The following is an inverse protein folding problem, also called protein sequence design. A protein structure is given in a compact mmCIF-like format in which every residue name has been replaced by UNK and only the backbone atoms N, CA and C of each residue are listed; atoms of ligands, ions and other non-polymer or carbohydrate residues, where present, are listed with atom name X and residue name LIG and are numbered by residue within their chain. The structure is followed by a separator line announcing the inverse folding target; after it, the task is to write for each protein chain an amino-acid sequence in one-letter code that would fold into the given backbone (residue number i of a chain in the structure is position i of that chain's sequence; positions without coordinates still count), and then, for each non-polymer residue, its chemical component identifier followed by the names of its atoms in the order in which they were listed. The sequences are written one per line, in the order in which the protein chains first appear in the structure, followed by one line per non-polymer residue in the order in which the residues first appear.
data_IF_103233992652
#
_entry.id   IF_103233992652
#
_cell.length_a   1.000
_cell.length_b   1.000
_cell.length_c   1.000
_cell.angle_alpha   90.00
_cell.angle_beta   90.00
_cell.angle_gamma   90.00
#
_symmetry.space_group_name_H-M   'P 1'
#
loop_
_entity.id
_entity.type
_entity.pdbx_description
1 polymer ?
#
# COMPACT_ATOMS: atom_id res chain seq x y z
N UNK A 1 -11.91 -10.95 -25.99
CA UNK A 1 -11.58 -11.93 -24.81
C UNK A 1 -10.23 -10.97 -24.23
N UNK A 2 -10.10 -10.95 -22.82
CA UNK A 2 -8.84 -9.94 -22.75
C UNK A 2 -7.42 -10.34 -23.22
N UNK A 3 -6.41 -9.46 -23.65
CA UNK A 3 -4.91 -9.89 -23.70
C UNK A 3 -4.24 -10.48 -23.12
N UNK A 4 -4.93 -10.63 -21.34
CA UNK A 4 -3.87 -10.85 -20.56
C UNK A 4 -4.59 -11.87 -19.51
N UNK A 5 -4.49 -12.68 -19.17
CA UNK A 5 -5.25 -13.37 -18.10
C UNK A 5 -4.15 -14.47 -16.90
N UNK A 6 -3.95 -13.80 -16.20
CA UNK A 6 -3.27 -14.54 -14.92
C UNK A 6 -4.18 -14.66 -13.86
N UNK A 7 -3.40 -15.66 -12.87
CA UNK A 7 -4.08 -16.24 -11.46
C UNK A 7 -3.34 -16.35 -10.11
N UNK A 8 -4.15 -15.40 -9.62
CA UNK A 8 -3.14 -15.47 -7.98
C UNK A 8 -4.50 -15.97 -6.98
N UNK A 9 -4.33 -16.19 -5.53
CA UNK A 9 -4.82 -16.34 -4.83
C UNK A 9 -5.46 -14.95 -4.70
N UNK A 10 -4.38 -14.26 -4.13
CA UNK A 10 -4.24 -12.39 -3.22
C UNK A 10 -3.92 -11.60 -4.20
N UNK A 11 -5.13 -10.73 -4.54
CA UNK A 11 -4.92 -9.32 -5.49
C UNK A 11 -4.68 -8.31 -4.76
N UNK A 12 -3.46 -7.00 -4.28
CA UNK A 12 -3.92 -5.90 -3.10
C UNK A 12 -3.84 -5.07 -4.12
N UNK A 13 -4.26 -4.16 -4.01
CA UNK A 13 -4.72 -3.37 -4.61
C UNK A 13 -4.24 -1.72 -4.00
N UNK A 14 -2.90 -1.40 -4.41
CA UNK A 14 -2.19 0.13 -3.78
C UNK A 14 -0.77 -0.30 -3.38
N UNK A 15 0.33 0.12 -3.29
CA UNK A 15 1.00 -0.32 -2.78
C UNK A 15 1.70 0.60 -1.39
N UNK A 16 0.89 1.65 -1.31
CA UNK A 16 1.22 2.20 -0.05
C UNK A 16 1.74 1.32 1.30
N UNK A 17 1.74 2.22 2.21
CA UNK A 17 2.45 1.03 3.74
C UNK A 17 1.25 -0.27 4.17
N UNK A 18 0.45 -0.06 4.21
CA UNK A 18 -0.72 -1.14 4.16
C UNK A 18 -1.01 -1.94 3.06
N UNK A 19 -0.51 -1.92 1.92
CA UNK A 19 -0.70 -2.78 0.87
C UNK A 19 0.43 -3.32 0.56
N UNK A 20 1.54 -2.80 1.03
CA UNK A 20 2.93 -3.64 1.48
C UNK A 20 2.66 -4.39 2.19
N UNK A 21 2.29 -4.38 3.50
CA UNK A 21 1.84 -5.10 4.52
C UNK A 21 1.32 -6.30 4.57
N UNK A 22 0.07 -5.76 3.75
CA UNK A 22 -0.82 -6.48 3.48
C UNK A 22 -0.27 -7.93 2.47
N UNK A 23 0.43 -7.37 1.44
CA UNK A 23 1.02 -8.43 0.11
C UNK A 23 2.11 -9.14 0.84
N UNK A 24 3.00 -8.36 1.81
CA UNK A 24 3.68 -9.40 2.21
C UNK A 24 3.51 -10.50 3.14
N UNK A 25 2.05 -10.29 3.96
CA UNK A 25 1.90 -11.04 4.86
C UNK A 25 0.82 -12.37 4.37
N UNK A 26 0.13 -11.76 2.75
CA UNK A 26 -0.35 -12.80 2.00
C UNK A 26 0.92 -13.95 1.59
N UNK A 27 2.19 -13.51 1.09
CA UNK A 27 2.92 -14.18 0.49
C UNK A 27 3.74 -14.87 1.50
N UNK A 28 4.04 -14.12 3.17
CA UNK A 28 4.71 -15.19 4.13
C UNK A 28 3.59 -16.35 4.40
N UNK A 29 2.17 -16.39 4.02
CA UNK A 29 1.25 -17.27 4.01
C UNK A 29 1.11 -18.48 3.19
N UNK A 30 2.25 -18.28 2.12
CA UNK A 30 2.83 -19.01 1.46
C UNK A 30 1.08 -19.11 -0.23
N UNK A 31 0.50 -17.84 -0.16
CA UNK A 31 -0.69 -17.74 -1.34
C UNK A 31 0.02 -16.60 -2.17
N UNK A 32 -0.24 -17.31 -3.61
CA UNK A 32 0.28 -16.31 -4.45
C UNK A 32 -0.45 -14.67 -4.40
N UNK A 33 0.50 -14.26 -4.39
CA UNK A 33 -0.19 -12.64 -4.04
C UNK A 33 0.45 -12.24 -5.37
N UNK A 34 -0.30 -10.78 -5.74
CA UNK A 34 -0.15 -10.04 -6.77
C UNK A 34 -0.27 -8.24 -6.27
N UNK A 35 0.51 -7.73 -5.96
CA UNK A 35 0.40 -6.22 -5.62
C UNK A 35 0.44 -5.21 -6.82
N UNK A 36 -0.50 -4.38 -7.05
CA UNK A 36 -1.14 -3.51 -8.25
C UNK A 36 -0.49 -2.15 -7.83
N UNK A 37 -0.02 -1.58 -8.32
CA UNK A 37 0.32 0.32 -8.32
C UNK A 37 0.36 0.83 -9.45
N UNK A 38 0.08 1.90 -9.08
CA UNK A 38 0.45 3.08 -10.40
C UNK A 38 1.28 3.52 -10.49
N UNK A 39 2.61 3.43 -10.07
CA UNK A 39 3.72 3.79 -10.24
C UNK A 39 4.71 3.15 -9.13
N UNK A 40 5.25 2.03 -9.66
CA UNK A 40 6.55 1.39 -8.62
C UNK A 40 7.44 2.23 -8.03
N UNK A 41 7.97 3.20 -8.67
CA UNK A 41 8.65 4.42 -7.19
C UNK A 41 7.80 4.81 -6.73
N UNK A 42 6.83 5.00 -6.20
CA UNK A 42 5.58 5.71 -5.13
C UNK A 42 5.16 4.33 -4.06
N UNK A 43 6.01 3.24 -4.37
CA UNK A 43 5.45 2.04 -3.13
C UNK A 43 5.98 2.93 -1.77
N UNK A 44 5.49 2.23 -0.96
CA UNK A 44 5.36 2.53 0.52
C UNK A 44 5.40 4.59 0.62
N UNK A 45 5.27 5.16 -0.49
CA UNK A 45 5.64 6.80 -0.65
C UNK A 45 5.21 7.04 0.57
N UNK A 46 5.72 8.29 1.29
CA UNK A 46 5.55 9.26 2.48
C UNK A 46 5.42 10.71 1.62
N UNK A 47 4.21 11.33 1.25
CA UNK A 47 3.83 12.24 0.90
C UNK A 47 3.80 13.33 1.19
N UNK A 48 3.77 13.23 2.83
CA UNK A 48 3.63 14.18 4.45
C UNK A 48 4.83 14.41 4.31
N UNK A 49 4.95 13.85 5.74
CA UNK A 49 6.07 13.91 6.70
C UNK A 49 6.81 12.33 6.58
N UNK A 50 8.07 12.77 6.01
CA UNK A 50 8.88 11.20 6.21
C UNK A 50 8.76 11.01 7.96
N UNK A 51 8.27 10.23 8.37
CA UNK A 51 8.34 9.72 9.77
C UNK A 51 7.56 8.82 9.95
N UNK A 52 7.95 7.45 10.41
CA UNK A 52 7.13 6.57 11.22
C UNK A 52 7.37 6.57 12.63
N UNK A 53 5.94 6.14 13.31
CA UNK A 53 5.78 6.44 15.09
C UNK A 53 5.05 7.66 15.38
N UNK A 54 5.48 7.99 16.26
CA UNK A 54 4.89 9.52 16.94
C UNK A 54 3.38 8.67 17.70
N UNK A 55 3.51 10.17 18.43
CA UNK A 55 1.84 10.00 19.49
C UNK A 55 0.57 8.97 18.58
N UNK A 56 0.65 8.11 19.18
CA UNK A 56 -0.73 6.96 18.70
C UNK A 56 -0.39 6.62 18.12
N UNK A 57 0.53 6.75 16.70
CA UNK A 57 0.76 6.08 15.63
C UNK A 57 1.96 4.76 15.93
N UNK A 58 3.39 5.46 16.79
CA UNK A 58 4.06 4.23 17.37
C UNK A 58 3.59 3.31 17.89
N UNK A 59 2.45 3.11 18.64
CA UNK A 59 2.14 1.61 19.14
C UNK A 59 1.52 1.25 18.17
N UNK A 60 0.60 1.17 17.09
CA UNK A 60 0.39 0.54 16.06
C UNK A 60 1.51 -0.07 15.21
N UNK A 61 2.66 0.69 14.98
CA UNK A 61 4.18 0.00 14.21
C UNK A 61 4.57 -0.81 15.04
N UNK A 62 4.10 -0.88 16.33
CA UNK A 62 4.89 -1.59 17.45
C UNK A 62 3.85 -2.77 17.42
N UNK A 63 2.26 -2.76 17.09
CA UNK A 63 2.11 -4.26 17.00
C UNK A 63 2.30 -4.54 15.80
N UNK A 64 2.38 -4.17 14.79
CA UNK A 64 2.43 -4.47 13.37
C UNK A 64 4.08 -5.35 13.70
N UNK A 65 4.84 -4.98 14.24
CA UNK A 65 6.20 -5.38 14.21
C UNK A 65 6.57 -6.66 14.89
N UNK A 66 5.60 -7.02 15.77
CA UNK A 66 5.24 -8.17 16.68
C UNK A 66 4.45 -9.26 16.01
N UNK A 67 3.94 -8.58 15.15
CA UNK A 67 2.57 -9.53 14.01
C UNK A 67 3.79 -9.67 12.92
N UNK A 68 5.51 -9.55 12.81
CA UNK A 68 6.26 -10.23 11.56
C UNK A 68 6.20 -8.54 10.38
N UNK A 69 5.21 -7.54 10.51
CA UNK A 69 5.14 -6.53 10.08
C UNK A 69 6.94 -6.36 9.63
N UNK A 70 6.88 -5.44 8.26
CA UNK A 70 7.87 -5.12 7.73
C UNK A 70 8.35 -3.28 8.01
N UNK A 71 7.17 -2.73 7.96
CA UNK A 71 7.54 -1.21 8.18
C UNK A 71 8.77 -0.92 9.40
N UNK A 72 8.31 -1.52 10.30
CA UNK A 72 9.44 -1.44 11.98
C UNK A 72 11.12 -1.91 11.02
N UNK A 73 11.52 -2.79 10.68
CA UNK A 73 12.47 -3.38 9.86
C UNK A 73 12.91 -2.38 9.32
N UNK A 74 12.13 -2.13 7.71
CA UNK A 74 12.21 -1.05 6.79
C UNK A 74 12.78 0.39 7.38
N UNK A 75 12.07 0.95 8.92
CA UNK A 75 12.47 2.35 9.29
C UNK A 75 14.09 2.07 9.81
N UNK A 76 14.03 1.22 10.54
CA UNK A 76 15.43 0.71 11.97
C UNK A 76 16.33 0.45 10.17
N UNK A 77 16.36 0.98 9.52
CA UNK A 77 17.51 0.50 8.48
C UNK A 77 17.80 2.33 7.51
N UNK A 78 16.75 2.88 7.47
CA UNK A 78 16.48 3.95 6.56
C UNK A 78 16.08 5.39 7.52
N UNK A 79 16.38 5.21 8.96
CA UNK A 79 15.57 6.01 9.67
C UNK A 79 17.45 7.64 9.49
N UNK A 80 17.33 8.62 9.86
CA UNK A 80 18.16 9.92 9.78
C UNK A 80 18.22 10.67 11.16
N UNK A 81 17.02 10.09 11.91
CA UNK A 81 16.42 11.24 13.08
C UNK A 81 15.97 9.66 13.77
N UNK A 82 16.25 9.45 15.25
CA UNK A 82 15.11 8.74 16.69
C UNK A 82 15.17 9.52 17.29
N UNK A 83 13.49 9.64 18.19
CA UNK A 83 13.72 10.41 19.48
C UNK A 83 11.98 10.40 19.66
N UNK A 84 12.43 10.18 21.04
CA UNK A 84 11.26 9.83 21.72
C UNK A 84 10.57 10.87 22.27
N UNK A 85 9.31 10.70 21.84
CA UNK A 85 8.46 12.11 22.31
C UNK A 85 8.09 11.70 23.35
N UNK A 86 7.28 12.80 24.00
CA UNK A 86 6.36 12.95 25.34
C UNK A 86 6.72 12.12 26.56
N UNK A 87 8.23 12.48 26.71
CA UNK A 87 9.00 11.72 28.03
C UNK A 87 9.04 12.62 29.37
N UNK A 88 8.08 13.87 29.32
CA UNK A 88 7.38 14.42 30.01
C UNK A 88 5.95 14.34 30.67
N UNK A 89 5.49 13.47 29.89
CA UNK A 89 3.85 12.78 29.71
C UNK A 89 3.77 11.68 31.18
N UNK A 90 4.70 10.98 31.04
CA UNK A 90 4.06 9.55 31.70
C UNK A 90 4.89 8.60 30.68
N UNK A 91 5.06 7.41 30.89
CA UNK A 91 5.50 6.06 30.40
C UNK A 91 4.30 5.66 29.35
N UNK A 92 2.94 6.02 29.92
CA UNK A 92 1.63 4.89 28.55
C UNK A 92 1.61 6.14 27.52
N UNK A 93 2.57 7.24 27.34
CA UNK A 93 2.62 8.33 26.13
C UNK A 93 4.02 8.70 25.73
N UNK A 94 4.60 7.73 26.20
CA UNK A 94 6.00 8.04 25.73
C UNK A 94 6.05 6.94 23.60
N UNK A 95 6.22 7.72 23.09
CA UNK A 95 6.44 7.48 21.68
C UNK A 95 7.12 7.26 20.84
N UNK A 96 7.69 6.63 20.30
CA UNK A 96 9.61 6.74 19.54
C UNK A 96 8.62 6.94 18.32
N UNK A 97 9.33 8.34 17.36
CA UNK A 97 9.72 8.73 16.17
C UNK A 97 10.51 9.01 15.28
N UNK A 98 10.42 7.95 14.06
CA UNK A 98 11.88 7.66 13.78
C UNK A 98 11.63 8.88 12.23
N UNK A 99 12.96 9.47 11.97
CA UNK A 99 12.68 10.64 10.21
C UNK A 99 13.07 9.37 9.62
N UNK A 100 12.94 9.06 8.53
CA UNK A 100 13.19 8.80 7.28
C UNK A 100 13.83 9.23 5.84
N UNK A 101 14.88 8.28 5.77
CA UNK A 101 15.44 9.03 4.81
C UNK A 101 14.44 8.61 3.47
N UNK A 102 13.24 9.46 2.93
CA UNK A 102 12.43 9.00 1.94
C UNK A 102 12.38 8.14 0.96
N UNK A 103 13.49 8.44 0.18
CA UNK A 103 14.44 7.43 -0.74
C UNK A 103 14.75 6.11 -0.47
N UNK A 104 15.59 6.02 0.40
CA UNK A 104 15.94 4.74 0.92
C UNK A 104 14.96 4.37 1.16
N UNK A 105 13.76 4.90 1.94
CA UNK A 105 12.84 3.99 2.82
C UNK A 105 11.97 3.43 1.48
N UNK A 106 11.79 3.93 0.65
CA UNK A 106 11.36 3.54 -0.60
C UNK A 106 11.97 2.53 -1.51
N UNK A 107 12.67 2.71 -1.65
CA UNK A 107 13.81 2.04 -2.24
C UNK A 107 13.54 0.29 -1.26
N UNK A 108 14.22 0.51 -0.07
CA UNK A 108 14.49 -0.77 0.77
C UNK A 108 12.66 -1.40 0.33
N UNK A 109 11.78 -0.85 0.97
CA UNK A 109 10.37 -1.67 0.65
C UNK A 109 10.32 -2.12 -0.70
N UNK A 110 10.57 -1.58 -1.09
CA UNK A 110 10.53 -2.10 -2.94
C UNK A 110 11.68 -3.35 -3.22
N UNK A 111 12.53 -3.44 -2.48
CA UNK A 111 13.41 -4.59 -2.78
C UNK A 111 13.50 -5.48 -1.77
N UNK A 112 11.87 -5.18 -0.95
CA UNK A 112 11.75 -6.29 0.01
C UNK A 112 10.50 -7.06 -0.30
N UNK A 113 10.32 -6.31 -1.33
CA UNK A 113 8.54 -6.75 -1.88
C UNK A 113 8.88 -7.32 -3.22
N UNK A 114 9.75 -7.24 -4.00
CA UNK A 114 10.91 -7.54 -5.21
C UNK A 114 11.46 -8.75 -4.97
N UNK A 115 11.95 -9.32 -3.26
CA UNK A 115 12.42 -10.37 -3.12
C UNK A 115 11.79 -11.39 -2.18
N UNK A 116 10.64 -11.23 -2.24
CA UNK A 116 9.38 -12.12 -1.55
C UNK A 116 9.05 -13.15 -2.69
N UNK A 117 9.23 -14.03 -2.26
CA UNK A 117 8.93 -15.33 -2.62
C UNK A 117 6.96 -15.03 -3.07
N UNK A 118 6.46 -15.86 -3.57
CA UNK A 118 5.05 -16.22 -3.83
C UNK A 118 4.53 -14.45 -4.11
N UNK A 119 5.26 -13.44 -4.07
CA UNK A 119 4.64 -11.94 -4.40
C UNK A 119 5.14 -11.33 -5.69
N UNK A 120 4.29 -11.04 -6.49
CA UNK A 120 4.27 -10.31 -8.12
C UNK A 120 3.74 -9.03 -7.79
N UNK A 121 5.08 -8.03 -8.37
CA UNK A 121 4.01 -6.61 -8.52
C UNK A 121 3.80 -6.56 -10.05
N UNK A 122 3.10 -5.98 -9.97
CA UNK A 122 2.24 -5.23 -11.36
C UNK A 122 2.21 -3.72 -11.51
N UNK A 123 2.50 -2.77 -12.31
CA UNK A 123 2.48 -1.50 -12.48
C UNK A 123 1.26 -1.17 -13.29
N UNK A 124 0.25 -1.50 -12.50
CA UNK A 124 -0.94 -1.01 -13.14
C UNK A 124 -2.52 -0.52 -12.45
N UNK A 125 -3.41 0.10 -13.26
CA UNK A 125 -4.30 1.16 -12.70
C UNK A 125 -5.00 -0.05 -12.69
N UNK A 126 -5.84 -0.35 -11.66
CA UNK A 126 -6.92 -1.70 -11.21
C UNK A 126 -7.94 -0.95 -11.63
N UNK A 127 -9.22 -1.28 -12.47
CA UNK A 127 -10.83 -0.02 -12.27
C UNK A 127 -11.48 -0.73 -12.05
N UNK A 128 -11.47 -2.07 -12.04
CA UNK A 128 -12.98 -2.86 -11.98
C UNK A 128 -12.80 -4.07 -10.78
N UNK A 129 -13.17 -4.90 -10.14
CA UNK A 129 -13.68 -5.91 -9.22
C UNK A 129 -14.44 -6.80 -10.08
N UNK A 130 -14.15 -7.83 -9.97
CA UNK A 130 -15.06 -9.09 -10.85
C UNK A 130 -15.68 -9.68 -9.66
N UNK A 131 -16.95 -9.80 -9.74
CA UNK A 131 -17.58 -10.85 -8.67
C UNK A 131 -18.58 -11.69 -9.33
N UNK A 132 -19.29 -12.82 -8.81
CA UNK A 132 -19.97 -13.57 -9.53
C UNK A 132 -20.16 -14.30 -8.04
N UNK A 133 -21.84 -14.24 -8.59
CA UNK A 133 -22.98 -14.88 -7.03
C UNK A 133 -22.24 -13.92 -5.58
N UNK A 134 -21.75 -12.56 -5.50
CA UNK A 134 -21.45 -12.30 -4.68
C UNK A 134 -20.27 -12.49 -3.90
N UNK A 135 -19.49 -13.32 -4.58
CA UNK A 135 -17.95 -13.57 -4.40
C UNK A 135 -17.03 -13.25 -5.30
N UNK A 136 -15.62 -12.51 -4.70
CA UNK A 136 -14.78 -12.26 -5.84
C UNK A 136 -14.51 -13.10 -6.48
N UNK A 137 -14.25 -12.77 -8.04
CA UNK A 137 -13.73 -13.69 -8.88
C UNK A 137 -12.28 -13.27 -9.85
N UNK A 138 -12.32 -11.73 -9.20
CA UNK A 138 -10.76 -11.26 -9.95
C UNK A 138 -10.77 -10.08 -9.86
N UNK A 139 -10.29 -9.37 -10.61
CA UNK A 139 -9.69 -7.72 -11.21
C UNK A 139 -9.74 -7.22 -12.40
N UNK A 140 -10.04 -6.61 -12.83
CA UNK A 140 -9.65 -5.85 -14.27
C UNK A 140 -8.95 -4.39 -13.94
N UNK A 141 -7.64 -4.54 -14.86
CA UNK A 141 -6.98 -3.44 -15.36
C UNK A 141 -7.11 -2.29 -16.11
N UNK A 142 -7.06 -1.10 -16.61
CA UNK A 142 -7.19 -0.23 -16.99
C UNK A 142 -7.24 -0.43 -18.74
N UNK A 143 -5.75 -1.14 -18.99
CA UNK A 143 -5.60 -1.98 -19.99
C UNK A 143 -6.25 -2.75 -20.75
N UNK A 144 -7.10 -3.25 -19.48
CA UNK A 144 -7.79 -4.50 -20.22
C UNK A 144 -7.43 -6.38 -19.02
N UNK A 145 -6.32 -6.16 -18.80
CA UNK A 145 -6.20 -7.39 -18.43
C UNK A 145 -6.69 -7.74 -17.52
N UNK A 146 -6.96 -8.95 -17.15
CA UNK A 146 -7.77 -9.90 -16.30
C UNK A 146 -6.68 -10.75 -15.13
N UNK A 147 -6.91 -10.48 -14.22
CA UNK A 147 -6.25 -11.62 -12.86
C UNK A 147 -7.59 -11.97 -12.17
N UNK A 148 -7.40 -13.34 -12.27
CA UNK A 148 -8.28 -14.08 -11.14
C UNK A 148 -7.60 -14.40 -9.96
N UNK A 149 -8.43 -13.91 -8.88
CA UNK A 149 -8.36 -14.53 -7.77
C UNK A 149 -9.39 -14.58 -6.97
N UNK A 150 -8.68 -15.06 -5.35
CA UNK A 150 -10.36 -14.99 -4.31
C UNK A 150 -10.21 -14.41 -3.48
N UNK A 151 -9.15 -13.29 -3.31
CA UNK A 151 -9.47 -12.12 -2.86
C UNK A 151 -9.03 -11.48 -2.81
N UNK A 152 -9.39 -9.80 -2.48
CA UNK A 152 -8.92 -8.47 -3.14
C UNK A 152 -9.08 -8.01 -1.41
N UNK A 153 -7.48 -7.25 -1.20
CA UNK A 153 -7.07 -6.14 -0.47
C UNK A 153 -7.36 -4.67 -1.07
N UNK A 154 -8.11 -3.77 -0.66
CA UNK A 154 -8.02 -2.46 -1.24
C UNK A 154 -7.83 -1.69 -0.03
N UNK A 155 -6.42 -1.01 -1.05
CA UNK A 155 -5.28 -0.36 0.07
C UNK A 155 -4.88 0.51 -0.98
N UNK A 156 -6.26 1.36 -1.51
CA UNK A 156 -5.98 2.56 -2.62
C UNK A 156 -5.40 3.86 -1.72
N UNK A 157 -5.11 3.94 -0.20
CA UNK A 157 -5.11 4.78 0.37
C UNK A 157 -6.01 6.09 -0.02
N UNK A 158 -5.44 7.20 -0.09
CA UNK A 158 -5.64 8.63 -0.29
C UNK A 158 -5.98 9.02 -2.17
N UNK A 159 -5.89 7.62 -2.62
CA UNK A 159 -5.74 8.31 -4.26
C UNK A 159 -6.68 8.46 -5.03
N UNK A 160 -8.05 7.43 -4.19
CA UNK A 160 -9.48 6.47 -5.04
C UNK A 160 -10.22 8.39 -5.03
N UNK A 161 -10.79 8.30 -6.32
CA UNK A 161 -11.23 9.80 -6.89
C UNK A 161 -10.61 10.98 -6.27
N UNK A 162 -9.11 10.96 -6.27
CA UNK A 162 -8.30 11.91 -5.24
C UNK A 162 -8.70 13.10 -6.01
N UNK A 163 -8.89 14.48 -4.60
CA UNK A 163 -8.90 15.59 -4.80
C UNK A 163 -7.88 16.36 -3.99
N UNK A 164 -6.96 17.46 -4.77
CA UNK A 164 -6.00 17.92 -3.74
C UNK A 164 -6.59 19.58 -3.45
N UNK A 165 -6.72 19.96 -2.62
CA UNK A 165 -6.81 21.72 -2.92
C UNK A 165 -5.88 22.32 -2.26
N UNK A 166 -5.79 23.66 -2.25
CA UNK A 166 -5.13 24.49 -2.03
C UNK A 166 -5.91 26.30 -1.75
N UNK A 167 -6.04 25.63 -0.95
CA UNK A 167 -7.07 27.61 -0.51
C UNK A 167 -8.11 26.86 -1.68
N UNK A 168 -8.80 28.54 -2.50
CA UNK A 168 -9.52 28.40 -3.14
C UNK A 168 -9.51 26.92 -4.26
N UNK A 169 -8.34 26.74 -4.81
CA UNK A 169 -8.33 25.99 -6.00
C UNK A 169 -8.41 24.28 -5.39
N UNK A 170 -8.98 23.76 -6.85
CA UNK A 170 -9.41 22.27 -6.29
C UNK A 170 -9.29 21.18 -7.59
N UNK A 171 -8.04 20.64 -7.19
CA UNK A 171 -7.82 19.96 -8.45
C UNK A 171 -7.67 18.14 -8.42
N UNK A 172 -7.95 17.72 -9.27
CA UNK A 172 -8.93 16.55 -9.76
C UNK A 172 -6.46 15.57 -9.78
N UNK A 173 -6.10 15.33 -8.35
CA UNK A 173 -4.46 14.85 -8.59
C UNK A 173 -4.57 14.09 -6.74
N UNK A 174 -4.00 13.27 -7.17
CA UNK A 174 -3.43 12.68 -5.46
C UNK A 174 -2.37 13.19 -5.48
N UNK A 175 -1.89 12.78 -3.89
CA UNK A 175 -0.40 13.51 -3.61
C UNK A 175 0.57 13.20 -4.21
N UNK A 176 1.36 14.73 -4.64
CA UNK A 176 2.65 14.75 -5.55
C UNK A 176 2.70 14.56 -6.78
N UNK A 177 1.27 15.12 -7.35
CA UNK A 177 1.07 15.18 -8.24
C UNK A 177 0.66 14.27 -9.36
N UNK A 178 0.51 12.79 -8.79
CA UNK A 178 0.48 11.00 -9.28
C UNK A 178 -1.36 11.46 -9.40
N UNK A 179 -1.56 10.69 -10.33
CA UNK A 179 -2.89 10.60 -11.55
C UNK A 179 -3.89 9.93 -10.36
N UNK A 180 -5.01 10.24 -9.90
CA UNK A 180 -5.66 9.79 -8.81
C UNK A 180 -6.81 8.74 -9.58
N UNK A 181 -6.61 7.71 -9.11
CA UNK A 181 -7.64 6.39 -9.24
C UNK A 181 -8.57 6.68 -9.54
N UNK A 182 -9.27 5.85 -10.99
CA UNK A 182 -11.09 6.38 -11.11
C UNK A 182 -11.39 5.26 -10.32
N UNK A 183 -12.69 5.45 -10.10
CA UNK A 183 -13.95 4.88 -9.03
C UNK A 183 -13.65 3.24 -9.86
N UNK A 184 -13.65 2.38 -9.02
CA UNK A 184 -13.63 1.00 -8.90
C UNK A 184 -14.95 0.77 -9.18
N UNK A 185 -15.05 0.05 -10.15
CA UNK A 185 -16.57 -0.32 -10.64
C UNK A 185 -16.69 -1.59 -9.98
N UNK A 186 -17.95 -1.75 -9.48
CA UNK A 186 -18.35 -3.16 -9.27
C UNK A 186 -18.47 -3.86 -10.62
N UNK A 187 -18.12 -5.15 -10.97
CA UNK A 187 -18.89 -5.77 -12.49
C UNK A 187 -20.09 -5.65 -12.74
N UNK A 188 -20.45 -4.86 -13.88
CA UNK A 188 -22.30 -5.59 -14.03
C UNK A 188 -22.47 -6.75 -14.13
N UNK A 189 -23.40 -6.81 -13.17
CA UNK A 189 -23.81 -8.54 -12.84
C UNK A 189 -24.96 -8.46 -14.10
N UNK A 190 -24.74 -8.95 -15.19
CA UNK A 190 -25.40 -9.36 -16.72
C UNK A 190 -26.22 -10.54 -16.03
#
# INVERSE_FOLDING_TARGET
MPYLEETYDIAVVGAGHAGCEAALAAARLRMETVVFTVSVDSIALMPCNPNIGGSSKGHLVRELDALGGEMGKNIDKTFIQSKMLNQSKGPAVHSLRAQADKEMYTREMRRVLENTEHLTIKQAEVTEILAEEGRVTGIRTLSGAVYHCRAVVLATGTYLRARCIYGDVSNPTGPNGLHPLRALSPAATS
#
